data_IF_518712293662
#
_entry.id   IF_518712293662
#
_cell.length_a   1.000
_cell.length_b   1.000
_cell.length_c   1.000
_cell.angle_alpha   90.00
_cell.angle_beta   90.00
_cell.angle_gamma   90.00
#
_symmetry.space_group_name_H-M   'P 1'
#
loop_
_entity.id
_entity.type
_entity.pdbx_description
1 polymer ?
#
# COMPACT_ATOMS: atom_id res chain seq x y z
N UNK A 1 -13.27 11.50 -14.35
CA UNK A 1 -13.02 13.21 -14.37
C UNK A 1 -12.11 13.30 -12.84
N UNK A 2 -10.72 13.17 -12.83
CA UNK A 2 -10.37 12.84 -11.78
C UNK A 2 -9.94 14.70 -11.35
N UNK A 3 -10.86 15.13 -10.21
CA UNK A 3 -10.71 16.62 -9.37
C UNK A 3 -9.53 16.64 -9.07
N UNK A 4 -8.51 17.77 -9.44
CA UNK A 4 -7.16 17.68 -9.07
C UNK A 4 -7.34 18.45 -7.94
N UNK A 5 -7.17 17.64 -6.41
CA UNK A 5 -7.56 18.06 -5.10
C UNK A 5 -6.21 18.89 -5.01
N UNK A 6 -6.52 19.94 -4.00
CA UNK A 6 -4.78 20.30 -3.42
C UNK A 6 -3.90 19.45 -2.96
N UNK A 7 -4.96 18.47 -2.30
CA UNK A 7 -3.64 17.67 -0.98
C UNK A 7 -2.55 17.10 -2.13
N UNK A 8 -3.46 16.50 -3.36
CA UNK A 8 -2.23 16.11 -3.97
C UNK A 8 -1.32 16.99 -4.80
N UNK A 9 -1.51 18.28 -5.22
CA UNK A 9 -0.38 18.88 -5.15
C UNK A 9 0.57 19.37 -4.06
N UNK A 10 0.17 19.31 -2.76
CA UNK A 10 1.22 19.28 -1.94
C UNK A 10 1.88 17.78 -1.38
N UNK A 11 1.29 16.96 -1.73
CA UNK A 11 2.09 15.32 -1.36
C UNK A 11 3.29 15.74 -2.59
N UNK A 12 3.22 15.88 -3.75
CA UNK A 12 3.76 16.10 -4.83
C UNK A 12 5.44 17.32 -4.54
N UNK A 13 4.98 18.47 -3.98
CA UNK A 13 5.87 18.80 -3.43
C UNK A 13 6.77 18.78 -2.31
N UNK A 14 5.79 18.24 -1.11
CA UNK A 14 6.13 17.21 0.13
C UNK A 14 7.24 16.55 -0.46
N UNK A 15 7.66 15.23 -1.55
CA UNK A 15 8.07 14.01 -2.07
C UNK A 15 9.04 14.88 -2.83
N UNK A 16 8.83 15.97 -3.32
CA UNK A 16 10.18 16.75 -4.11
C UNK A 16 11.08 16.94 -2.78
N UNK A 17 10.83 17.65 -2.02
CA UNK A 17 11.35 18.46 -0.99
C UNK A 17 12.33 17.52 -0.35
N UNK A 18 11.53 16.34 0.42
CA UNK A 18 12.58 15.12 0.63
C UNK A 18 13.23 14.41 -0.51
N UNK A 19 13.16 14.17 -1.48
CA UNK A 19 14.44 13.47 -2.48
C UNK A 19 14.99 14.50 -3.19
N UNK A 20 15.12 15.69 -2.72
CA UNK A 20 16.83 16.82 -3.11
C UNK A 20 17.05 16.56 -1.35
N UNK A 21 16.68 16.82 -0.72
CA UNK A 21 17.23 17.08 0.90
C UNK A 21 18.16 15.22 0.53
N UNK A 22 17.96 14.75 0.58
CA UNK A 22 18.79 13.55 -0.25
C UNK A 22 19.99 13.69 -1.12
N UNK A 23 19.62 14.28 -2.05
CA UNK A 23 20.79 14.74 -3.34
C UNK A 23 20.62 13.68 -4.41
N UNK A 24 20.32 12.37 -4.08
CA UNK A 24 20.46 11.17 -4.95
C UNK A 24 20.01 10.97 -5.88
N UNK A 25 18.19 11.80 -5.34
CA UNK A 25 16.60 11.54 -6.47
C UNK A 25 16.73 12.78 -6.97
N UNK A 26 17.85 13.44 -7.57
CA UNK A 26 16.82 15.09 -8.24
C UNK A 26 15.85 15.31 -9.10
N UNK A 27 16.41 14.04 -9.93
CA UNK A 27 15.16 14.21 -11.09
C UNK A 27 13.78 13.46 -10.63
N UNK A 28 13.85 12.73 -9.82
CA UNK A 28 12.61 12.17 -9.44
C UNK A 28 12.04 13.61 -8.40
N UNK A 29 12.69 14.41 -7.88
CA UNK A 29 12.07 15.50 -7.33
C UNK A 29 11.71 16.37 -8.50
N UNK A 30 12.38 16.49 -9.55
CA UNK A 30 12.13 17.39 -10.75
C UNK A 30 11.30 17.29 -11.29
N UNK A 31 10.72 15.48 -11.71
CA UNK A 31 9.44 15.19 -11.77
C UNK A 31 8.54 15.62 -11.19
N UNK A 32 8.50 15.44 -9.84
CA UNK A 32 7.23 15.84 -9.36
C UNK A 32 6.95 17.03 -9.30
N UNK A 33 7.84 18.20 -9.06
CA UNK A 33 8.18 19.76 -9.36
C UNK A 33 7.33 20.18 -10.55
N UNK A 34 7.30 19.38 -11.86
CA UNK A 34 6.82 19.37 -13.18
C UNK A 34 5.49 19.33 -13.27
N UNK A 35 5.03 17.66 -12.32
CA UNK A 35 3.85 17.50 -12.67
C UNK A 35 2.83 17.78 -11.72
N UNK A 36 3.05 18.93 -10.55
CA UNK A 36 3.10 19.39 -9.33
C UNK A 36 2.19 20.93 -10.70
N UNK A 37 3.06 21.44 -11.22
CA UNK A 37 2.86 22.64 -12.10
C UNK A 37 2.02 22.35 -13.41
N UNK A 38 1.44 20.88 -13.64
CA UNK A 38 0.42 20.53 -14.53
C UNK A 38 1.03 19.91 -16.24
N UNK A 39 2.59 20.35 -15.98
CA UNK A 39 3.86 20.07 -17.35
C UNK A 39 3.96 18.84 -17.32
N UNK A 40 2.34 17.98 -17.58
CA UNK A 40 2.76 16.54 -17.39
C UNK A 40 3.70 15.71 -18.88
N UNK A 41 3.62 16.42 -19.67
CA UNK A 41 4.45 15.75 -20.89
C UNK A 41 6.18 15.75 -20.40
N UNK A 42 6.77 17.38 -20.23
CA UNK A 42 7.77 17.51 -19.32
C UNK A 42 7.74 16.93 -18.12
N UNK A 43 7.11 16.29 -16.92
CA UNK A 43 7.08 15.51 -16.01
C UNK A 43 7.69 14.13 -16.42
N UNK A 44 6.85 13.90 -17.43
CA UNK A 44 7.06 12.13 -17.99
C UNK A 44 7.96 12.28 -19.02
N UNK A 45 9.07 13.05 -19.36
CA UNK A 45 10.01 12.74 -20.10
C UNK A 45 11.05 12.95 -19.39
N UNK A 46 11.13 13.64 -17.89
CA UNK A 46 12.26 13.83 -16.93
C UNK A 46 12.20 12.23 -15.63
N UNK A 47 10.97 11.95 -15.66
CA UNK A 47 10.75 10.12 -15.24
C UNK A 47 11.40 9.25 -15.99
N UNK A 48 11.19 9.13 -17.12
CA UNK A 48 11.69 8.06 -18.39
C UNK A 48 13.31 8.18 -18.05
N UNK A 49 13.89 9.20 -18.17
CA UNK A 49 15.27 9.35 -17.86
C UNK A 49 15.50 9.05 -16.46
N UNK A 50 15.30 9.07 -15.37
CA UNK A 50 15.65 8.75 -14.47
C UNK A 50 14.95 7.39 -13.80
N UNK A 51 14.09 6.60 -14.64
CA UNK A 51 14.15 4.99 -14.41
C UNK A 51 15.00 4.49 -15.34
N UNK A 52 15.23 4.85 -16.79
CA UNK A 52 16.55 4.42 -17.50
C UNK A 52 17.76 4.65 -16.78
N UNK A 53 18.01 5.41 -16.09
CA UNK A 53 19.28 5.49 -15.01
C UNK A 53 19.16 4.58 -13.95
N UNK A 54 18.04 4.45 -13.02
CA UNK A 54 17.74 3.45 -12.29
C UNK A 54 18.21 2.05 -12.43
N UNK A 55 17.52 2.17 -13.60
CA UNK A 55 17.47 0.15 -13.91
C UNK A 55 19.14 -0.44 -14.16
N UNK A 56 20.40 0.92 -14.36
CA UNK A 56 21.70 0.87 -14.87
C UNK A 56 22.38 0.83 -13.09
N UNK A 57 21.60 0.90 -12.06
CA UNK A 57 22.24 1.01 -10.70
C UNK A 57 21.99 -0.47 -9.79
N UNK A 58 23.36 -0.13 -9.10
CA UNK A 58 23.24 -1.91 -7.84
C UNK A 58 21.99 -1.73 -7.49
N UNK A 59 21.96 -3.35 -7.22
CA UNK A 59 20.54 -3.25 -6.32
C UNK A 59 20.33 -2.36 -5.21
N UNK A 60 21.26 -2.10 -4.57
CA UNK A 60 21.23 -1.32 -3.15
C UNK A 60 20.89 0.08 -3.71
N UNK A 61 20.89 0.53 -4.61
CA UNK A 61 20.69 2.06 -4.88
C UNK A 61 19.08 2.02 -5.09
N UNK A 62 18.99 0.96 -5.83
CA UNK A 62 17.25 0.73 -6.54
C UNK A 62 16.46 0.58 -4.97
N UNK A 63 17.12 -0.06 -4.34
CA UNK A 63 16.35 -0.79 -3.45
C UNK A 63 16.10 0.52 -1.79
N UNK A 64 17.51 1.15 -2.06
CA UNK A 64 17.56 2.52 -1.19
C UNK A 64 15.96 3.28 -1.55
N UNK A 65 16.07 3.49 -2.66
CA UNK A 65 15.26 4.57 -3.50
C UNK A 65 13.58 4.21 -3.28
N UNK A 66 13.34 2.54 -3.59
CA UNK A 66 12.07 1.91 -3.17
C UNK A 66 11.68 1.96 -2.04
N UNK A 67 12.66 1.53 -1.16
CA UNK A 67 12.31 1.87 0.51
C UNK A 67 11.68 3.47 0.88
N UNK A 68 12.70 3.99 0.86
CA UNK A 68 12.26 5.74 0.90
C UNK A 68 10.81 6.07 -0.20
N UNK A 69 10.48 5.60 -1.21
CA UNK A 69 9.35 6.12 -1.87
C UNK A 69 8.48 5.53 -1.19
N UNK A 70 8.31 4.56 -1.05
CA UNK A 70 7.39 3.64 -0.13
C UNK A 70 6.93 3.86 0.70
N UNK A 71 7.65 4.14 2.06
CA UNK A 71 7.81 5.10 3.25
C UNK A 71 7.47 6.12 3.03
N UNK A 72 7.66 6.88 2.05
CA UNK A 72 7.70 8.39 1.94
C UNK A 72 5.91 8.46 1.77
N UNK A 73 5.06 7.41 0.71
CA UNK A 73 3.91 7.77 0.11
C UNK A 73 3.02 6.98 0.79
N UNK A 74 3.00 5.91 1.75
CA UNK A 74 2.50 5.59 2.34
C UNK A 74 1.19 6.33 3.57
N UNK A 75 0.13 5.70 3.19
CA UNK A 75 -1.04 6.29 3.91
C UNK A 75 -1.23 7.46 3.03
N UNK A 76 -0.69 8.09 1.76
CA UNK A 76 -0.96 9.39 0.95
C UNK A 76 -1.97 9.15 -0.10
N UNK A 77 -3.08 9.58 -0.15
CA UNK A 77 -4.22 9.43 -1.55
C UNK A 77 -3.54 9.65 -2.69
N UNK A 78 -2.35 10.65 -2.67
CA UNK A 78 -1.81 10.89 -4.15
C UNK A 78 -0.68 9.72 -4.43
N UNK A 79 -0.71 8.61 -4.05
CA UNK A 79 0.13 7.93 -4.42
C UNK A 79 0.20 7.28 -5.83
N UNK A 80 -0.94 7.38 -6.70
CA UNK A 80 -0.91 7.08 -8.19
C UNK A 80 -0.34 8.02 -8.96
N UNK A 81 -0.34 9.19 -8.19
CA UNK A 81 0.80 10.45 -8.74
C UNK A 81 2.00 10.45 -8.62
N UNK A 82 2.75 9.91 -7.68
CA UNK A 82 3.84 10.04 -6.77
C UNK A 82 4.69 7.92 -7.56
N UNK A 83 3.63 7.42 -7.71
CA UNK A 83 4.15 6.38 -8.25
C UNK A 83 3.39 6.12 -9.65
N UNK A 84 3.76 6.54 -10.71
CA UNK A 84 2.99 6.29 -11.60
C UNK A 84 2.98 5.11 -12.62
N UNK A 85 2.26 4.32 -13.14
CA UNK A 85 2.78 3.20 -14.00
C UNK A 85 4.11 2.63 -14.36
N UNK A 86 4.98 3.49 -15.25
CA UNK A 86 6.17 3.20 -15.24
C UNK A 86 6.92 2.77 -14.74
N UNK A 87 6.88 3.74 -13.20
CA UNK A 87 7.91 3.58 -12.19
C UNK A 87 7.70 2.18 -11.17
N UNK A 88 6.35 2.17 -11.31
CA UNK A 88 5.77 0.78 -10.65
C UNK A 88 6.42 -0.42 -11.01
N UNK A 89 6.32 -0.37 -12.66
CA UNK A 89 6.09 -2.04 -13.15
C UNK A 89 7.74 -1.89 -13.52
N UNK A 90 8.52 -0.80 -13.90
CA UNK A 90 9.95 -1.06 -14.30
C UNK A 90 10.85 -0.80 -13.44
N UNK A 91 11.00 0.06 -12.06
CA UNK A 91 11.45 0.01 -10.75
C UNK A 91 11.30 -0.59 -9.46
N UNK A 92 10.04 -0.30 -9.22
CA UNK A 92 9.06 -1.08 -7.81
C UNK A 92 9.08 -2.55 -7.69
N UNK A 93 8.02 -2.37 -8.54
CA UNK A 93 8.10 -4.51 -8.86
C UNK A 93 9.13 -5.03 -8.84
N UNK A 94 10.27 -4.99 -9.54
CA UNK A 94 11.37 -6.15 -9.86
C UNK A 94 12.48 -5.85 -9.06
N UNK A 95 12.41 -4.43 -8.02
CA UNK A 95 13.44 -4.19 -6.96
C UNK A 95 12.64 -4.91 -6.08
N UNK A 96 11.34 -4.94 -5.71
CA UNK A 96 10.27 -5.48 -4.09
C UNK A 96 11.04 -6.96 -4.90
N UNK A 97 10.80 -7.52 -5.79
CA UNK A 97 10.87 -8.99 -6.32
C UNK A 97 12.36 -9.50 -6.48
N UNK A 98 13.55 -8.81 -6.64
CA UNK A 98 15.06 -8.76 -6.48
C UNK A 98 15.07 -9.07 -5.09
N UNK A 99 14.50 -8.12 -4.06
CA UNK A 99 15.04 -7.57 -2.69
C UNK A 99 14.46 -9.21 -1.43
N UNK A 100 13.09 -9.74 -2.31
CA UNK A 100 12.72 -11.08 -1.73
C UNK A 100 14.07 -12.24 -1.70
N UNK A 101 14.43 -12.17 -2.68
CA UNK A 101 15.38 -13.36 -3.08
C UNK A 101 16.63 -13.00 -2.43
N UNK A 102 17.39 -11.82 -2.41
CA UNK A 102 18.44 -11.27 -1.90
C UNK A 102 18.63 -11.33 -0.04
N UNK A 103 17.31 -10.56 0.29
CA UNK A 103 17.39 -10.78 1.90
C UNK A 103 15.79 -11.53 2.14
N UNK A 104 15.94 -13.10 2.35
CA UNK A 104 14.59 -14.04 2.44
C UNK A 104 14.22 -13.64 3.74
N UNK A 105 14.69 -13.21 4.38
CA UNK A 105 14.46 -13.08 6.17
C UNK A 105 13.92 -11.16 6.30
N UNK A 106 13.96 -10.58 5.53
CA UNK A 106 13.61 -9.02 5.41
C UNK A 106 12.37 -9.10 5.21
N UNK A 107 11.52 -8.42 6.14
CA UNK A 107 9.42 -8.43 5.95
C UNK A 107 9.48 -6.96 5.16
N UNK A 108 10.70 -6.11 4.92
CA UNK A 108 10.10 -4.90 4.30
C UNK A 108 9.59 -5.41 3.05
N UNK A 109 10.79 -5.95 1.88
CA UNK A 109 9.89 -5.96 0.40
C UNK A 109 8.74 -6.79 0.60
N UNK A 110 8.45 -7.91 1.49
CA UNK A 110 6.81 -8.24 1.83
C UNK A 110 6.07 -8.04 2.23
N UNK A 111 6.20 -6.39 3.03
CA UNK A 111 4.87 -5.54 3.27
C UNK A 111 4.88 -4.49 2.38
N UNK A 112 5.72 -4.43 1.13
CA UNK A 112 5.06 -3.58 0.16
C UNK A 112 4.81 -4.19 -1.30
N UNK A 113 4.76 -5.11 -1.86
CA UNK A 113 4.01 -6.12 -2.03
C UNK A 113 3.08 -6.42 -1.98
N UNK A 114 2.39 -6.27 -1.00
CA UNK A 114 1.27 -6.45 -0.13
C UNK A 114 0.16 -7.26 -0.90
N UNK A 115 -0.02 -8.37 -1.08
CA UNK A 115 -0.45 -9.21 -1.38
C UNK A 115 -1.00 -10.12 0.11
N UNK A 116 -1.56 -11.07 0.03
CA UNK A 116 -2.27 -11.20 1.20
C UNK A 116 -0.85 -12.61 1.87
N UNK A 117 -0.54 -13.18 0.86
CA UNK A 117 0.88 -14.00 1.18
C UNK A 117 1.82 -13.26 1.37
N UNK A 118 1.95 -12.49 0.93
CA UNK A 118 3.65 -11.36 1.65
C UNK A 118 2.94 -10.42 2.66
N UNK A 119 2.55 -10.47 2.90
CA UNK A 119 1.53 -9.94 3.92
C UNK A 119 1.75 -10.60 5.65
N UNK A 120 1.42 -12.09 5.14
CA UNK A 120 1.66 -13.06 6.05
C UNK A 120 2.69 -13.20 6.28
N UNK A 121 3.74 -13.65 5.55
CA UNK A 121 5.01 -13.82 5.32
C UNK A 121 5.67 -12.70 6.10
N UNK A 122 5.41 -10.94 5.95
CA UNK A 122 5.91 -10.12 6.50
C UNK A 122 6.18 -9.94 7.93
N UNK A 123 4.76 -10.75 8.62
CA UNK A 123 4.03 -10.64 9.95
C UNK A 123 4.51 -11.78 10.33
N UNK A 124 5.33 -12.92 10.02
CA UNK A 124 6.25 -13.89 10.15
C UNK A 124 7.38 -13.43 10.84
N UNK A 125 7.93 -12.80 9.39
CA UNK A 125 9.39 -12.20 10.02
C UNK A 125 9.35 -10.99 10.78
N UNK A 126 8.34 -10.21 10.67
CA UNK A 126 8.40 -9.01 12.14
C UNK A 126 7.08 -9.20 12.51
N UNK A 127 6.95 -9.33 13.55
CA UNK A 127 5.35 -9.66 13.97
C UNK A 127 4.89 -8.13 14.63
N UNK A 128 6.07 -7.14 14.68
CA UNK A 128 5.92 -6.03 15.25
C UNK A 128 5.16 -4.83 14.12
N UNK A 129 5.63 -5.48 12.88
CA UNK A 129 5.10 -4.71 11.64
C UNK A 129 4.13 -4.15 11.70
N UNK A 130 3.65 -2.36 11.97
CA UNK A 130 2.36 -2.21 11.87
C UNK A 130 1.57 -1.83 10.58
N UNK A 131 2.71 -1.52 9.19
CA UNK A 131 2.08 -1.43 8.37
C UNK A 131 1.33 -2.24 7.27
N UNK A 132 2.16 -3.93 7.67
CA UNK A 132 1.91 -5.14 7.08
C UNK A 132 0.88 -5.67 7.71
N UNK A 133 0.26 -5.61 9.34
CA UNK A 133 -0.66 -5.57 9.95
C UNK A 133 -2.13 -4.41 9.19
N UNK A 134 -1.88 -3.88 9.59
CA UNK A 134 -2.50 -2.75 8.94
C UNK A 134 -3.25 -3.08 7.72
N UNK A 135 -2.53 -3.58 6.53
CA UNK A 135 -2.45 -3.89 5.15
C UNK A 135 -3.42 -4.79 5.31
N UNK A 136 -3.15 -6.22 6.10
CA UNK A 136 -3.70 -7.28 6.26
C UNK A 136 -5.18 -7.77 6.86
N UNK A 137 -5.28 -6.53 7.40
CA UNK A 137 -6.92 -6.10 7.77
C UNK A 137 -7.51 -5.51 7.14
N UNK A 138 -7.02 -4.55 6.54
CA UNK A 138 -7.52 -3.65 5.47
C UNK A 138 -7.87 -4.91 4.14
N UNK A 139 -7.47 -5.54 4.04
CA UNK A 139 -7.68 -6.80 2.71
C UNK A 139 -8.21 -7.86 3.10
N UNK A 140 -8.65 -8.33 4.55
CA UNK A 140 -9.20 -9.17 4.80
C UNK A 140 -10.51 -8.72 4.50
N UNK A 141 -10.87 -7.43 5.42
CA UNK A 141 -12.14 -6.40 5.71
C UNK A 141 -12.96 -6.23 4.03
N UNK A 142 -12.06 -5.94 3.07
CA UNK A 142 -12.03 -5.85 1.86
C UNK A 142 -13.06 -7.18 0.78
N UNK A 143 -12.71 -8.25 1.50
CA UNK A 143 -12.94 -9.09 0.79
C UNK A 143 -14.63 -9.63 1.32
N UNK A 144 -14.50 -9.64 2.85
CA UNK A 144 -15.57 -9.58 3.51
C UNK A 144 -16.69 -8.79 3.11
N UNK A 145 -16.22 -7.41 3.05
CA UNK A 145 -17.18 -6.44 2.25
C UNK A 145 -17.40 -6.89 0.82
N UNK A 146 -16.71 -7.36 -0.28
CA UNK A 146 -17.42 -7.66 -0.82
C UNK A 146 -18.42 -8.94 -0.73
N UNK A 147 -18.10 -9.76 -0.08
CA UNK A 147 -18.77 -10.84 0.48
C UNK A 147 -20.27 -10.45 0.86
N UNK A 148 -20.50 -9.48 1.48
CA UNK A 148 -22.00 -9.58 2.10
C UNK A 148 -22.41 -7.90 1.31
N UNK A 149 -22.16 -7.22 1.02
CA UNK A 149 -22.24 -6.31 -0.32
C UNK A 149 -24.03 -6.02 -0.75
N UNK A 150 -24.40 -7.38 -0.84
CA UNK A 150 -25.42 -7.79 -1.37
C UNK A 150 -26.61 -7.78 -0.39
N UNK A 151 -26.20 -8.09 0.69
CA UNK A 151 -27.32 -8.57 1.47
C UNK A 151 -28.11 -7.70 1.55
N UNK A 152 -29.64 -7.88 2.26
CA UNK A 152 -30.10 -9.75 2.41
C UNK A 152 -30.28 -10.77 1.18
N UNK A 153 -30.37 -10.25 0.02
CA UNK A 153 -30.44 -10.92 -0.87
C UNK A 153 -29.61 -12.00 -1.39
N UNK A 154 -28.32 -12.11 -1.32
CA UNK A 154 -27.35 -12.85 -1.21
C UNK A 154 -26.23 -13.01 -0.54
N UNK A 155 -25.73 -13.78 -0.20
CA UNK A 155 -24.35 -13.67 0.19
C UNK A 155 -22.93 -14.71 -1.07
N UNK A 156 -21.63 -13.88 -1.38
CA UNK A 156 -20.94 -13.97 -2.34
C UNK A 156 -19.55 -14.92 -1.37
N UNK A 157 -20.19 -15.88 -0.91
CA UNK A 157 -18.70 -17.02 -0.17
C UNK A 157 -19.35 -17.60 0.46
N UNK A 158 -18.56 -17.94 1.66
CA UNK A 158 -18.82 -18.97 3.02
C UNK A 158 -19.04 -18.43 3.65
N UNK A 159 -20.36 -18.40 4.51
CA UNK A 159 -20.38 -17.31 5.37
C UNK A 159 -19.78 -17.70 6.86
N UNK A 160 -19.70 -19.34 6.93
CA UNK A 160 -19.42 -19.83 8.05
C UNK A 160 -17.55 -19.42 7.63
N UNK A 161 -16.91 -20.19 7.04
CA UNK A 161 -15.71 -19.49 6.70
C UNK A 161 -15.27 -18.29 6.79
N UNK A 162 -15.97 -17.47 6.28
CA UNK A 162 -15.66 -16.33 6.36
C UNK A 162 -15.80 -15.67 7.45
N UNK A 163 -16.60 -16.05 8.85
CA UNK A 163 -16.44 -15.55 10.48
C UNK A 163 -15.27 -16.11 10.79
N UNK A 164 -14.42 -17.15 10.21
CA UNK A 164 -13.23 -17.37 10.96
C UNK A 164 -11.83 -16.39 10.46
N UNK A 165 -12.36 -15.99 9.36
CA UNK A 165 -11.40 -15.08 8.17
C UNK A 165 -11.74 -13.79 9.36
N UNK A 166 -12.65 -13.20 9.31
CA UNK A 166 -13.00 -11.96 10.47
C UNK A 166 -12.48 -12.35 11.36
N UNK A 167 -12.43 -13.38 12.42
CA UNK A 167 -12.17 -13.83 13.75
C UNK A 167 -10.16 -13.68 13.57
N UNK A 168 -9.37 -14.00 12.53
CA UNK A 168 -8.07 -13.74 12.35
C UNK A 168 -7.98 -11.69 12.12
N UNK A 169 -8.86 -11.40 11.82
CA UNK A 169 -8.76 -9.43 11.29
C UNK A 169 -9.15 -8.84 13.11
N UNK A 170 -9.73 -9.81 14.03
CA UNK A 170 -10.01 -9.31 15.33
C UNK A 170 -8.46 -9.81 15.83
N UNK A 171 -8.15 -10.91 16.04
CA UNK A 171 -6.97 -11.13 16.43
C UNK A 171 -5.59 -10.36 15.99
N UNK A 172 -5.36 -9.54 15.08
CA UNK A 172 -4.56 -8.57 14.28
C UNK A 172 -4.77 -7.02 14.78
N UNK A 173 -6.30 -6.98 15.05
CA UNK A 173 -6.20 -5.55 15.37
C UNK A 173 -5.90 -5.22 16.75
N UNK A 174 -5.58 -6.77 17.85
CA UNK A 174 -5.22 -6.73 19.06
C UNK A 174 -3.52 -6.17 19.45
N UNK A 175 -3.00 -6.31 17.95
CA UNK A 175 -1.68 -5.62 17.92
C UNK A 175 -1.21 -4.42 17.32
N UNK A 176 -2.70 -3.39 16.50
CA UNK A 176 -2.43 -2.26 16.05
C UNK A 176 -2.05 -1.24 17.12
N UNK A 177 -0.87 -0.77 17.22
CA UNK A 177 -0.50 0.50 18.30
C UNK A 177 -1.22 2.05 17.86
N UNK A 178 -1.90 2.50 16.86
CA UNK A 178 -2.42 3.58 16.66
C UNK A 178 -3.86 3.17 16.60
N UNK A 179 -4.17 4.00 17.99
CA UNK A 179 -5.63 4.19 18.51
C UNK A 179 -6.52 4.48 17.68
N UNK A 180 -6.24 5.48 16.51
CA UNK A 180 -7.66 5.90 15.97
C UNK A 180 -7.74 4.78 14.25
N UNK A 181 -6.46 4.70 14.30
CA UNK A 181 -6.75 3.45 13.01
C UNK A 181 -7.21 2.10 13.81
N UNK A 182 -7.01 1.69 14.67
CA UNK A 182 -7.52 0.64 15.45
C UNK A 182 -9.04 1.19 15.81
N UNK A 183 -9.71 1.85 16.90
CA UNK A 183 -10.80 2.17 16.81
C UNK A 183 -11.57 2.20 15.27
N UNK A 184 -10.90 2.73 14.06
CA UNK A 184 -11.64 2.57 12.96
C UNK A 184 -11.98 1.06 12.29
N UNK A 185 -10.64 0.15 11.96
CA UNK A 185 -10.97 -0.95 12.01
C UNK A 185 -11.60 -1.55 13.41
N UNK A 186 -11.90 -1.34 14.38
CA UNK A 186 -12.70 -2.26 15.05
C UNK A 186 -14.07 -2.00 14.37
N UNK A 187 -14.21 -0.32 14.00
CA UNK A 187 -15.76 -0.59 13.46
C UNK A 187 -16.20 -1.38 12.77
N UNK A 188 -15.32 -1.13 11.66
CA UNK A 188 -15.26 -1.87 10.21
C UNK A 188 -15.43 -3.61 10.51
N UNK A 189 -14.80 -4.09 11.55
CA UNK A 189 -14.77 -5.51 11.41
C UNK A 189 -16.01 -5.90 12.52
N UNK A 190 -16.92 -4.89 13.47
CA UNK A 190 -17.72 -5.48 13.98
C UNK A 190 -18.97 -5.53 13.18
N UNK A 191 -19.05 -4.48 11.93
CA UNK A 191 -20.13 -4.24 11.19
C UNK A 191 -20.23 -5.54 10.34
N UNK A 192 -19.18 -5.63 9.82
CA UNK A 192 -19.06 -7.31 8.85
C UNK A 192 -19.71 -8.59 9.94
N UNK A 193 -19.03 -8.24 10.56
CA UNK A 193 -19.05 -9.77 11.23
C UNK A 193 -20.72 -9.39 12.05
N UNK A 194 -21.31 -8.45 12.12
CA UNK A 194 -22.79 -8.37 12.90
C UNK A 194 -23.42 -8.93 11.37
N UNK A 195 -23.24 -8.24 10.11
CA UNK A 195 -24.22 -8.76 9.01
C UNK A 195 -24.05 -10.69 8.56
N UNK A 196 -22.64 -11.10 8.76
CA UNK A 196 -22.33 -12.35 8.60
C UNK A 196 -23.38 -12.96 9.31
N UNK A 197 -23.48 -12.60 10.63
CA UNK A 197 -24.23 -13.31 11.71
C UNK A 197 -25.75 -13.03 11.47
N UNK A 198 -26.22 -12.17 10.98
CA UNK A 198 -27.65 -11.79 10.67
C UNK A 198 -28.01 -13.08 9.71
N UNK A 199 -27.21 -12.73 8.93
CA UNK A 199 -27.46 -13.60 7.53
C UNK A 199 -27.57 -15.02 8.19
N UNK A 200 -26.62 -15.73 8.38
CA UNK A 200 -26.72 -16.76 9.26
C UNK A 200 -27.84 -17.06 9.94
N UNK A 201 -27.80 -16.55 10.75
CA UNK A 201 -29.76 -16.35 11.77
C UNK A 201 -31.16 -16.73 10.65
N UNK A 202 -30.95 -15.90 10.10
CA UNK A 202 -31.97 -16.12 8.84
C UNK A 202 -32.36 -16.92 8.01
N UNK A 203 -31.51 -18.05 7.59
CA UNK A 203 -31.28 -19.26 7.24
C UNK A 203 -32.23 -20.19 8.07
#
# INVERSE_FOLDING_TARGET
>A
MHYWRKDFFESLKRTASSARAIGTWLEYADFCLEYERGLRRQAFAILHRFISDMERKPFEERRRFVSWLLTTVEGQEARHMLIPNPLQIQIVEPTLMEWTQVEPHCAEPHRWIGDREHLERALELDPDDQIARRKLIIQIMRYIDYATHHLPSVYLGSPVEDLAVVEKAEFLLKGIANETDKASLATFIAEEKTAIQEYLRGK
#
